data_IF_435257932217
#
_entry.id   IF_435257932217
#
_cell.length_a   1.000
_cell.length_b   1.000
_cell.length_c   1.000
_cell.angle_alpha   90.00
_cell.angle_beta   90.00
_cell.angle_gamma   90.00
#
_symmetry.space_group_name_H-M   'P 1'
#
loop_
_entity.id
_entity.type
_entity.pdbx_description
1 polymer ?
#
# COMPACT_ATOMS: atom_id res chain seq x y z
N UNK A 1 -13.43 19.96 9.33
CA UNK A 1 -12.43 19.89 10.25
C UNK A 1 -11.93 18.28 10.22
N UNK A 2 -12.94 17.53 10.99
CA UNK A 2 -12.76 16.17 11.52
C UNK A 2 -12.12 15.00 10.42
N UNK A 3 -12.22 14.72 9.23
CA UNK A 3 -11.80 14.23 8.13
C UNK A 3 -10.41 14.06 7.56
N UNK A 4 -9.77 15.37 7.88
CA UNK A 4 -8.19 15.66 7.58
C UNK A 4 -7.57 14.72 8.17
N UNK A 5 -7.52 14.32 9.90
CA UNK A 5 -7.27 13.46 10.62
C UNK A 5 -6.92 12.11 10.47
N UNK A 6 -7.44 11.97 9.25
CA UNK A 6 -7.95 10.19 9.71
C UNK A 6 -6.70 9.79 8.28
N UNK A 7 -6.46 10.79 7.19
CA UNK A 7 -5.66 10.79 5.98
C UNK A 7 -4.36 10.73 6.63
N UNK A 8 -3.89 11.39 7.22
CA UNK A 8 -2.75 11.11 8.30
C UNK A 8 -2.32 10.72 8.79
N UNK A 9 -3.39 9.85 9.30
CA UNK A 9 -2.49 8.43 9.61
C UNK A 9 -2.81 6.92 8.95
N UNK A 10 -3.43 7.01 7.32
CA UNK A 10 -3.65 6.03 6.59
C UNK A 10 -2.24 6.47 5.78
N UNK A 11 -1.99 7.65 5.39
CA UNK A 11 -1.03 7.55 4.19
C UNK A 11 0.45 6.63 5.08
N UNK A 12 0.66 6.58 6.44
CA UNK A 12 1.13 5.78 7.16
C UNK A 12 1.12 4.15 6.72
N UNK A 13 -0.07 3.76 5.88
CA UNK A 13 -0.05 2.14 5.39
C UNK A 13 -0.25 1.51 4.32
N UNK A 14 0.35 1.27 3.06
CA UNK A 14 0.36 0.64 2.35
C UNK A 14 0.39 1.45 0.86
N UNK A 15 1.62 1.69 0.55
CA UNK A 15 2.15 1.25 -0.85
C UNK A 15 2.66 0.18 -1.00
N UNK A 16 1.52 -0.76 -2.02
CA UNK A 16 2.23 -1.58 -2.72
C UNK A 16 1.54 -2.68 -3.58
N UNK A 17 1.19 -2.36 -4.57
CA UNK A 17 0.33 -3.20 -5.66
C UNK A 17 0.77 -3.53 -7.23
N UNK A 18 0.26 -4.48 -7.73
CA UNK A 18 0.34 -4.94 -8.95
C UNK A 18 -0.53 -5.35 -9.57
N UNK A 19 -0.24 -5.75 -11.07
CA UNK A 19 -0.85 -6.35 -11.77
C UNK A 19 -0.06 -6.41 -13.54
N UNK A 20 -0.37 -6.94 -14.73
CA UNK A 20 -1.44 -8.07 -15.08
C UNK A 20 -1.24 -9.41 -15.97
N UNK A 21 -1.51 -10.19 -15.75
CA UNK A 21 -1.92 -10.85 -17.33
C UNK A 21 -3.27 -11.96 -17.35
N UNK A 22 -4.30 -12.00 -18.27
CA UNK A 22 -4.52 -13.10 -19.21
C UNK A 22 -4.89 -13.38 -20.43
N UNK A 23 -4.70 -14.46 -20.80
CA UNK A 23 -4.03 -14.80 -22.08
C UNK A 23 -5.10 -15.07 -23.22
N UNK A 24 -5.17 -15.58 -24.17
CA UNK A 24 -3.56 -16.08 -24.40
C UNK A 24 -3.57 -16.53 -26.57
N UNK A 25 -2.79 -15.17 -26.50
CA UNK A 25 -1.62 -15.35 -27.98
C UNK A 25 -0.44 -15.92 -27.51
N UNK A 26 0.00 -16.85 -28.26
CA UNK A 26 1.13 -18.02 -28.13
C UNK A 26 2.13 -16.88 -28.73
N UNK A 27 2.75 -15.79 -28.14
CA UNK A 27 3.25 -15.57 -28.00
C UNK A 27 4.74 -16.00 -27.47
N UNK A 28 5.72 -17.25 -27.97
CA UNK A 28 6.62 -18.04 -26.63
C UNK A 28 7.41 -16.84 -25.80
N UNK A 29 6.76 -16.19 -25.23
CA UNK A 29 7.88 -15.40 -24.17
C UNK A 29 8.44 -16.45 -23.28
N UNK A 30 9.74 -16.58 -23.70
CA UNK A 30 10.88 -16.82 -22.67
C UNK A 30 10.39 -16.30 -21.37
N UNK A 31 10.09 -17.19 -20.36
CA UNK A 31 9.47 -16.79 -18.43
C UNK A 31 11.47 -16.43 -18.20
N UNK A 32 11.92 -15.60 -19.07
CA UNK A 32 13.34 -14.99 -18.52
C UNK A 32 12.55 -13.59 -17.75
N UNK A 33 12.87 -14.17 -16.03
CA UNK A 33 12.65 -12.95 -15.69
C UNK A 33 13.55 -11.99 -15.99
N UNK A 34 13.43 -10.89 -16.19
CA UNK A 34 14.45 -9.37 -16.95
C UNK A 34 14.70 -8.76 -15.80
N UNK A 35 14.74 -9.79 -14.78
CA UNK A 35 15.79 -8.94 -13.67
C UNK A 35 17.27 -8.54 -13.93
N UNK A 36 17.45 -7.38 -15.20
CA UNK A 36 18.66 -6.86 -15.40
C UNK A 36 19.44 -6.73 -14.89
N UNK A 37 19.37 -6.35 -12.96
CA UNK A 37 20.76 -6.51 -11.99
C UNK A 37 19.99 -7.24 -11.33
N UNK A 38 21.45 -7.28 -10.35
CA UNK A 38 21.66 -8.53 -9.50
C UNK A 38 20.89 -8.21 -8.05
N UNK A 39 19.63 -7.95 -8.61
CA UNK A 39 18.93 -7.41 -7.10
C UNK A 39 17.51 -8.29 -7.28
N UNK A 40 16.88 -9.26 -6.12
CA UNK A 40 16.08 -10.31 -6.35
C UNK A 40 14.88 -9.80 -5.23
N UNK A 41 13.72 -9.30 -5.71
CA UNK A 41 12.70 -8.96 -5.16
C UNK A 41 11.52 -10.22 -4.24
N UNK A 42 12.13 -10.68 -4.09
CA UNK A 42 11.04 -12.62 -3.06
C UNK A 42 10.23 -11.70 -2.37
N UNK A 43 9.09 -12.16 -2.04
CA UNK A 43 8.46 -12.08 -0.82
C UNK A 43 8.57 -12.70 0.78
N UNK A 44 9.12 -11.62 1.58
CA UNK A 44 9.76 -12.04 2.49
C UNK A 44 9.10 -13.42 3.52
N UNK A 45 9.34 -14.26 4.10
CA UNK A 45 8.66 -14.89 4.78
C UNK A 45 7.70 -14.60 6.02
N UNK A 46 6.35 -14.82 6.14
CA UNK A 46 5.49 -14.50 7.49
C UNK A 46 4.72 -12.64 6.45
N UNK A 47 5.13 -12.51 5.49
CA UNK A 47 4.77 -11.65 4.85
C UNK A 47 3.84 -11.94 3.40
N UNK A 48 3.48 -13.37 3.21
CA UNK A 48 2.54 -13.90 1.85
C UNK A 48 1.34 -13.15 2.21
N UNK A 49 0.47 -13.72 3.15
CA UNK A 49 -0.48 -13.25 3.59
C UNK A 49 -1.21 -11.85 3.54
N UNK A 50 -0.40 -10.37 3.44
CA UNK A 50 -0.25 -9.38 3.90
C UNK A 50 -0.04 -8.74 2.17
N UNK A 51 0.86 -9.63 1.16
CA UNK A 51 1.28 -9.98 -0.32
C UNK A 51 -0.06 -10.21 -1.35
N UNK A 52 -0.21 -11.17 -0.50
CA UNK A 52 -1.86 -11.70 -1.25
C UNK A 52 -2.72 -10.95 -1.19
N UNK A 53 -2.96 -10.08 0.08
CA UNK A 53 -4.43 -9.26 -0.01
C UNK A 53 -4.20 -7.91 -0.47
N UNK A 54 -2.55 -7.88 -0.67
CA UNK A 54 -2.59 -6.40 -1.37
C UNK A 54 -2.44 -6.32 -2.81
N UNK A 55 -2.30 -7.73 -3.50
CA UNK A 55 -2.12 -8.22 -5.01
C UNK A 55 -3.70 -7.92 -5.46
N UNK A 56 -4.58 -8.62 -4.55
CA UNK A 56 -6.22 -8.34 -5.22
C UNK A 56 -6.77 -6.94 -4.33
N UNK A 57 -6.50 -6.59 -3.77
CA UNK A 57 -6.96 -4.79 -3.79
C UNK A 57 -6.06 -4.04 -5.00
N UNK A 58 -5.41 -4.28 -5.53
CA UNK A 58 -4.93 -3.68 -7.13
C UNK A 58 -5.15 -4.71 -8.21
N UNK A 59 -5.51 -5.65 -8.17
CA UNK A 59 -5.84 -6.81 -9.29
C UNK A 59 -7.15 -7.28 -9.51
N UNK A 60 -8.07 -7.79 -8.31
CA UNK A 60 -9.21 -8.28 -8.07
C UNK A 60 -10.81 -7.12 -8.23
N UNK A 61 -10.04 -5.92 -6.78
CA UNK A 61 -11.07 -4.97 -6.84
C UNK A 61 -10.79 -4.24 -6.97
N UNK A 62 -12.05 -3.19 -7.97
CA UNK A 62 -12.07 -1.18 -7.86
C UNK A 62 -12.26 -0.90 -6.89
N UNK A 63 -12.46 0.27 -7.14
CA UNK A 63 -12.71 1.63 -6.22
C UNK A 63 -14.36 1.58 -5.78
N UNK A 64 -15.33 0.80 -6.45
CA UNK A 64 -16.71 0.49 -6.28
C UNK A 64 -16.66 -0.45 -4.72
N UNK A 65 -15.50 -1.57 -4.69
CA UNK A 65 -15.20 -2.76 -3.57
C UNK A 65 -14.50 -1.84 -2.29
N UNK A 66 -15.85 -2.91 -1.48
CA UNK A 66 -14.78 -2.25 0.12
C UNK A 66 -15.08 -3.49 1.16
N UNK A 67 -13.38 -3.42 0.90
CA UNK A 67 -13.15 -5.43 1.94
C UNK A 67 -13.17 -4.28 3.41
N UNK A 68 -13.88 -5.29 4.31
CA UNK A 68 -13.65 -5.28 5.46
C UNK A 68 -12.43 -6.58 6.35
N UNK A 69 -12.16 -5.99 6.41
CA UNK A 69 -10.30 -6.72 7.30
C UNK A 69 -9.99 -6.47 8.40
N UNK A 70 -9.05 -7.72 9.64
CA UNK A 70 -8.80 -7.26 9.98
C UNK A 70 -7.62 -6.12 9.80
N UNK A 71 -6.97 -5.29 11.07
CA UNK A 71 -5.97 -4.49 10.72
C UNK A 71 -4.27 -4.81 10.79
N UNK A 72 -4.51 -5.89 11.79
CA UNK A 72 -3.11 -6.95 12.08
C UNK A 72 -2.75 -8.05 11.94
N UNK A 73 -3.82 -9.00 10.50
CA UNK A 73 -3.90 -9.52 10.31
C UNK A 73 -5.05 -9.74 8.59
N UNK A 74 -4.26 -9.22 7.81
CA UNK A 74 -5.09 -9.12 6.38
C UNK A 74 -5.71 -10.39 5.84
N UNK A 75 -5.16 -11.60 6.14
CA UNK A 75 -5.59 -12.97 5.51
C UNK A 75 -7.50 -12.84 6.79
N UNK A 76 -7.69 -11.87 7.18
CA UNK A 76 -9.14 -11.86 7.94
C UNK A 76 -9.77 -10.83 7.84
N UNK A 77 -10.45 -11.33 6.27
CA UNK A 77 -11.82 -10.44 5.11
C UNK A 77 -13.02 -11.26 6.27
N UNK A 78 -13.51 -10.03 7.04
CA UNK A 78 -14.86 -10.34 7.20
C UNK A 78 -15.79 -10.76 6.30
N UNK A 79 -15.78 -9.53 5.41
CA UNK A 79 -16.63 -9.42 4.24
C UNK A 79 -15.99 -8.40 3.24
N UNK A 80 -15.86 -8.63 1.44
CA UNK A 80 -15.89 -8.13 0.82
C UNK A 80 -17.82 -7.65 0.30
N UNK A 81 -17.79 -5.89 0.49
CA UNK A 81 -19.16 -5.30 0.15
C UNK A 81 -18.48 -4.70 -1.65
N UNK A 82 -19.52 -4.65 -2.31
CA UNK A 82 -19.85 -4.08 -3.80
C UNK A 82 -20.84 -2.86 -3.60
N UNK A 83 -20.24 -2.09 -4.17
CA UNK A 83 -21.42 -0.85 -4.05
C UNK A 83 -21.17 0.13 -5.41
N UNK A 84 -22.02 -0.34 -6.50
CA UNK A 84 -21.96 0.17 -8.18
C UNK A 84 -22.14 1.63 -8.10
N UNK A 85 -21.31 2.03 -8.34
CA UNK A 85 -21.42 3.79 -8.36
C UNK A 85 -20.45 4.33 -7.13
N UNK A 86 -20.03 3.35 -6.18
CA UNK A 86 -19.42 3.80 -5.07
C UNK A 86 -18.01 4.90 -4.85
N UNK A 87 -17.70 4.73 -6.29
CA UNK A 87 -16.60 5.49 -6.41
C UNK A 87 -17.38 7.32 -6.45
N UNK A 88 -18.30 7.25 -7.06
CA UNK A 88 -18.55 8.52 -7.09
C UNK A 88 -19.78 8.98 -6.18
N UNK A 89 -19.46 8.28 -4.69
CA UNK A 89 -20.23 8.52 -3.78
C UNK A 89 -19.63 9.96 -3.16
N UNK A 90 -20.36 10.83 -2.10
CA UNK A 90 -20.11 11.62 -1.44
C UNK A 90 -18.57 10.98 0.06
N UNK A 91 -18.07 11.30 0.51
CA UNK A 91 -17.27 10.47 1.40
C UNK A 91 -18.18 10.40 2.66
N UNK A 92 -19.14 11.26 2.99
CA UNK A 92 -20.09 11.22 4.09
C UNK A 92 -21.18 10.42 3.85
N UNK A 93 -21.63 10.28 2.54
CA UNK A 93 -22.71 9.11 2.03
C UNK A 93 -22.18 7.86 2.17
N UNK A 94 -20.86 7.93 1.46
CA UNK A 94 -19.61 6.41 1.53
C UNK A 94 -19.34 5.94 2.89
N UNK A 95 -18.94 7.00 3.76
CA UNK A 95 -18.84 6.34 5.21
C UNK A 95 -19.94 5.92 5.93
N UNK A 96 -21.39 6.56 5.98
CA UNK A 96 -22.63 6.04 6.35
C UNK A 96 -23.15 4.71 6.07
N UNK A 97 -23.13 4.21 4.33
CA UNK A 97 -23.17 3.12 3.74
C UNK A 97 -22.10 2.39 4.36
N UNK A 98 -20.95 2.19 4.59
CA UNK A 98 -19.87 1.44 5.18
C UNK A 98 -19.98 1.30 7.21
N UNK A 99 -20.41 2.28 7.75
CA UNK A 99 -20.46 2.22 9.03
C UNK A 99 -20.99 1.07 9.33
N UNK A 100 -22.49 0.85 8.99
CA UNK A 100 -23.35 -0.30 9.54
C UNK A 100 -22.81 -1.72 9.28
N UNK A 101 -21.60 -1.52 8.31
CA UNK A 101 -21.05 -3.01 7.88
C UNK A 101 -20.41 -3.46 9.32
N UNK A 102 -19.51 -2.33 9.16
CA UNK A 102 -18.67 -2.54 10.86
C UNK A 102 -19.39 -2.29 11.96
N UNK A 103 -20.42 -2.06 12.32
CA UNK A 103 -21.35 -2.00 13.29
C UNK A 103 -21.72 -3.31 13.45
N UNK A 104 -22.30 -3.90 12.24
CA UNK A 104 -22.16 -5.67 11.79
C UNK A 104 -21.23 -6.74 12.58
N UNK A 105 -20.08 -6.45 11.99
CA UNK A 105 -18.87 -7.27 12.43
C UNK A 105 -18.36 -7.13 14.15
N UNK A 106 -18.72 -6.08 14.29
CA UNK A 106 -17.82 -5.80 15.33
C UNK A 106 -19.70 -6.39 16.50
N UNK A 107 -20.87 -6.48 16.22
CA UNK A 107 -21.62 -6.93 16.92
C UNK A 107 -21.48 -8.61 17.25
N UNK A 108 -20.91 -8.81 16.10
CA UNK A 108 -20.43 -10.77 15.61
C UNK A 108 -19.72 -10.83 17.14
N UNK A 109 -18.89 -9.65 16.49
CA UNK A 109 -17.27 -10.69 17.32
C UNK A 109 -17.55 -10.41 18.94
N UNK A 110 -18.22 -9.27 19.21
CA UNK A 110 -18.49 -9.31 20.52
C UNK A 110 -19.43 -9.85 21.18
N UNK A 111 -20.78 -11.03 20.65
CA UNK A 111 -21.48 -11.67 20.65
C UNK A 111 -20.95 -12.81 20.94
N UNK A 112 -20.03 -13.43 19.96
CA UNK A 112 -18.64 -14.69 20.00
C UNK A 112 -17.99 -14.41 21.27
N UNK A 113 -17.59 -13.59 21.32
CA UNK A 113 -16.95 -13.23 23.00
C UNK A 113 -17.05 -13.63 24.06
N UNK A 114 -18.50 -13.84 24.04
CA UNK A 114 -19.36 -14.14 25.26
C UNK A 114 -19.80 -15.18 25.37
N UNK A 115 -20.09 -16.21 24.29
CA UNK A 115 -20.76 -17.54 23.79
C UNK A 115 -19.68 -18.77 24.57
N UNK A 116 -20.51 -19.49 25.87
CA UNK A 116 -19.73 -20.60 26.25
C UNK A 116 -19.57 -21.55 25.76
N UNK A 117 -20.63 -22.17 24.90
CA UNK A 117 -20.20 -23.49 23.90
C UNK A 117 -20.23 -22.85 22.24
N UNK A 118 -19.15 -22.81 21.54
CA UNK A 118 -18.99 -22.07 20.16
C UNK A 118 -19.76 -23.20 19.50
N UNK A 119 -20.35 -24.39 19.60
CA UNK A 119 -21.10 -25.19 18.71
C UNK A 119 -22.30 -24.99 18.75
N UNK A 120 -22.87 -23.76 19.30
CA UNK A 120 -24.12 -23.52 19.16
C UNK A 120 -24.30 -21.42 18.29
N UNK A 121 -23.29 -21.62 17.66
CA UNK A 121 -23.25 -20.54 16.62
C UNK A 121 -23.46 -21.35 15.39
N UNK A 122 -24.61 -20.40 14.36
CA UNK A 122 -25.19 -20.47 13.48
C UNK A 122 -24.80 -19.53 12.57
N UNK A 123 -24.52 -19.78 10.93
CA UNK A 123 -24.69 -18.86 9.61
C UNK A 123 -23.24 -17.82 10.63
N UNK A 124 -23.58 -16.69 9.69
CA UNK A 124 -22.15 -15.36 10.05
C UNK A 124 -21.74 -15.89 10.98
N UNK A 125 -22.58 -15.76 12.60
CA UNK A 125 -21.49 -16.19 13.66
C UNK A 125 -20.79 -17.31 13.77
N UNK A 126 -20.84 -18.46 12.80
CA UNK A 126 -20.44 -19.77 13.07
C UNK A 126 -19.02 -19.36 11.88
N UNK A 127 -19.17 -18.81 10.86
CA UNK A 127 -18.09 -18.36 9.91
C UNK A 127 -17.02 -17.66 10.16
N UNK A 128 -17.60 -16.43 11.13
CA UNK A 128 -16.30 -15.23 11.65
C UNK A 128 -15.70 -15.90 12.88
N UNK A 129 -16.14 -16.64 14.04
CA UNK A 129 -15.77 -17.53 14.79
C UNK A 129 -14.70 -18.47 14.19
N UNK A 130 -14.82 -19.02 13.14
CA UNK A 130 -13.94 -19.86 12.40
C UNK A 130 -12.72 -19.42 11.56
N UNK A 131 -13.27 -17.95 10.92
CA UNK A 131 -12.42 -17.07 10.48
C UNK A 131 -11.46 -16.23 11.62
N UNK A 132 -11.53 -16.32 12.64
CA UNK A 132 -11.09 -15.14 13.51
C UNK A 132 -10.33 -16.07 14.55
N UNK A 133 -10.80 -17.62 15.00
CA UNK A 133 -10.28 -18.56 16.01
C UNK A 133 -10.30 -17.77 17.28
N UNK A 134 -9.77 -16.81 17.76
CA UNK A 134 -9.13 -15.88 19.42
C UNK A 134 -9.64 -14.59 18.95
N UNK A 135 -9.24 -14.68 19.90
CA UNK A 135 -9.05 -12.83 20.60
C UNK A 135 -10.57 -12.38 20.38
N UNK A 136 -11.20 -12.60 19.99
CA UNK A 136 -12.72 -11.76 19.50
C UNK A 136 -13.07 -10.36 19.54
N UNK A 137 -13.08 -10.01 21.34
CA UNK A 137 -12.86 -8.87 21.56
C UNK A 137 -11.74 -7.46 20.96
N UNK A 138 -11.00 -8.11 20.71
CA UNK A 138 -9.84 -7.46 20.16
C UNK A 138 -9.93 -7.18 18.58
N UNK A 139 -10.28 -8.05 18.12
CA UNK A 139 -10.68 -8.23 16.76
C UNK A 139 -11.76 -7.04 16.58
N UNK A 140 -12.80 -7.12 17.39
CA UNK A 140 -13.73 -6.25 17.39
C UNK A 140 -13.69 -4.67 17.38
N UNK A 141 -11.95 -4.31 17.84
CA UNK A 141 -11.90 -2.99 17.82
C UNK A 141 -10.70 -3.04 16.83
N UNK A 142 -10.04 -3.68 15.91
CA UNK A 142 -9.51 -3.97 15.05
C UNK A 142 -9.78 -4.07 13.03
N UNK A 143 -11.24 -4.03 13.07
CA UNK A 143 -12.01 -3.82 11.54
C UNK A 143 -11.54 -2.64 11.11
N UNK A 144 -10.80 -2.64 9.97
CA UNK A 144 -10.81 -1.70 8.99
C UNK A 144 -11.44 -2.22 7.78
N UNK A 145 -11.77 -0.68 6.80
CA UNK A 145 -11.99 -0.81 5.40
C UNK A 145 -11.24 -0.81 4.49
N UNK A 146 -10.81 -1.21 3.83
CA UNK A 146 -9.75 -1.20 2.34
C UNK A 146 -10.72 -1.11 0.93
N UNK A 147 -10.25 0.15 0.17
CA UNK A 147 -11.10 0.20 -0.86
C UNK A 147 -10.28 -0.71 -2.03
N UNK A 148 -10.37 -1.32 -3.07
CA UNK A 148 -10.12 -2.18 -3.91
C UNK A 148 -10.10 -0.84 -5.30
N UNK A 149 -8.37 -0.79 -5.83
CA UNK A 149 -7.84 0.12 -6.74
C UNK A 149 -7.64 -0.38 -7.78
N UNK A 150 -8.08 -1.69 -8.18
CA UNK A 150 -7.41 -2.40 -9.42
C UNK A 150 -8.23 -1.75 -11.31
N UNK A 151 -9.05 -1.06 -11.09
CA UNK A 151 -8.72 0.55 -12.52
C UNK A 151 -8.34 1.41 -12.30
N UNK A 152 -7.99 2.05 -10.66
CA UNK A 152 -7.04 3.14 -11.02
C UNK A 152 -5.78 2.42 -11.51
N UNK A 153 -5.29 1.61 -10.80
CA UNK A 153 -3.69 0.81 -11.33
C UNK A 153 -3.87 0.58 -12.81
N UNK A 154 -5.23 -0.03 -13.55
CA UNK A 154 -4.98 -0.22 -14.71
C UNK A 154 -4.77 1.23 -15.52
N UNK A 155 -5.83 1.94 -15.24
CA UNK A 155 -5.61 3.02 -15.89
C UNK A 155 -3.82 4.04 -15.26
N UNK A 156 -3.42 3.54 -14.45
CA UNK A 156 -1.65 4.04 -14.10
C UNK A 156 -1.02 3.47 -14.99
N UNK A 157 -1.32 2.19 -15.86
CA UNK A 157 -0.56 1.05 -17.04
C UNK A 157 -0.87 2.00 -18.20
N UNK A 158 -2.11 2.40 -18.09
CA UNK A 158 -1.94 3.60 -19.42
C UNK A 158 -1.31 4.86 -20.01
N UNK A 159 -1.37 5.58 -18.11
CA UNK A 159 -0.66 6.44 -17.94
C UNK A 159 0.86 6.09 -18.50
N UNK A 160 1.53 5.56 -17.60
CA UNK A 160 3.67 5.25 -17.51
C UNK A 160 4.05 5.11 -18.42
N UNK A 161 3.31 4.15 -19.63
CA UNK A 161 3.87 4.54 -21.10
C UNK A 161 4.51 5.67 -21.48
N UNK A 162 3.92 6.60 -21.33
CA UNK A 162 4.57 7.72 -21.94
C UNK A 162 6.02 8.36 -21.33
N UNK A 163 6.07 7.35 -19.87
CA UNK A 163 7.50 8.14 -19.25
C UNK A 163 8.33 7.20 -19.02
N UNK A 164 7.70 5.96 -19.07
CA UNK A 164 8.52 4.86 -18.55
C UNK A 164 9.91 4.15 -19.36
N UNK A 165 10.00 4.29 -20.31
CA UNK A 165 11.14 4.30 -20.82
C UNK A 165 12.33 5.82 -21.08
N UNK A 166 11.90 6.14 -20.24
CA UNK A 166 12.86 7.53 -19.77
C UNK A 166 12.62 7.16 -18.32
N UNK A 167 12.26 6.88 -16.95
CA UNK A 167 12.11 6.06 -15.60
C UNK A 167 13.17 4.98 -15.83
N UNK A 168 13.38 3.95 -16.69
CA UNK A 168 13.71 2.71 -16.62
C UNK A 168 15.57 3.58 -17.20
N UNK A 169 15.85 4.52 -18.26
CA UNK A 169 17.24 5.13 -18.51
C UNK A 169 17.63 5.29 -17.63
N UNK A 170 17.02 6.21 -16.33
CA UNK A 170 17.67 6.69 -15.03
C UNK A 170 17.36 5.91 -14.18
N UNK A 171 16.75 4.96 -13.89
CA UNK A 171 17.17 3.91 -12.92
C UNK A 171 18.28 3.07 -13.24
N UNK A 172 18.60 2.75 -14.52
CA UNK A 172 19.63 1.73 -14.92
C UNK A 172 21.03 2.66 -15.07
N UNK A 173 20.58 4.13 -15.42
CA UNK A 173 22.17 5.11 -15.26
C UNK A 173 22.58 4.89 -13.71
N UNK A 174 21.43 4.85 -13.17
CA UNK A 174 22.00 5.18 -11.25
C UNK A 174 22.40 3.96 -10.89
N UNK A 175 22.19 2.54 -11.02
CA UNK A 175 22.84 1.52 -11.04
C UNK A 175 21.84 0.32 -10.11
N UNK A 176 20.02 1.18 -10.70
CA UNK A 176 19.08 1.21 -9.28
C UNK A 176 18.39 -0.08 -10.13
N UNK A 177 17.96 -1.44 -9.25
CA UNK A 177 16.57 -2.21 -9.26
C UNK A 177 15.56 -1.66 -10.73
N UNK A 178 15.10 -2.06 -11.68
CA UNK A 178 14.30 -1.23 -12.92
C UNK A 178 12.66 -1.93 -11.64
N UNK A 179 12.96 -2.85 -10.93
CA UNK A 179 11.23 -2.90 -10.14
C UNK A 179 11.10 -2.08 -9.24
N UNK A 180 12.09 -0.85 -8.83
CA UNK A 180 11.35 0.05 -8.13
C UNK A 180 10.49 1.20 -9.12
N UNK A 181 10.95 1.08 -10.21
CA UNK A 181 9.98 2.38 -11.23
C UNK A 181 8.22 1.87 -11.06
N UNK A 182 8.12 0.41 -10.48
CA UNK A 182 6.66 0.73 -10.70
C UNK A 182 5.71 1.23 -9.59
N UNK A 183 6.97 2.23 -8.43
CA UNK A 183 6.36 2.73 -7.40
C UNK A 183 5.46 3.74 -7.27
N UNK A 184 5.61 4.81 -9.12
CA UNK A 184 4.59 5.54 -9.14
C UNK A 184 2.86 4.81 -9.49
N UNK A 185 3.14 3.89 -9.76
CA UNK A 185 1.57 3.70 -9.68
C UNK A 185 0.74 3.04 -8.46
N UNK A 186 1.77 3.02 -7.51
CA UNK A 186 1.39 2.57 -5.70
C UNK A 186 1.28 3.76 -5.93
N UNK A 187 2.26 5.00 -5.60
CA UNK A 187 1.80 6.44 -4.82
C UNK A 187 0.33 6.73 -5.49
N UNK A 188 0.09 7.24 -6.84
CA UNK A 188 -0.46 8.27 -7.53
C UNK A 188 -1.38 7.47 -8.68
N UNK A 189 -0.84 6.45 -9.42
CA UNK A 189 -0.90 5.92 -10.03
C UNK A 189 -0.76 6.10 -11.34
N UNK A 190 0.56 6.88 -11.93
CA UNK A 190 0.76 7.60 -12.92
C UNK A 190 0.15 9.49 -12.81
N UNK A 191 -0.53 9.72 -11.51
CA UNK A 191 -1.33 11.18 -11.73
C UNK A 191 -0.15 12.28 -11.96
N UNK A 192 0.23 13.07 -12.65
CA UNK A 192 1.53 14.16 -12.57
C UNK A 192 0.81 15.23 -11.63
N UNK A 193 -0.35 15.33 -11.62
CA UNK A 193 -1.34 16.50 -11.03
C UNK A 193 -2.02 16.12 -9.75
N UNK A 194 -1.01 14.67 -9.09
CA UNK A 194 -1.51 14.20 -8.01
C UNK A 194 -1.04 15.19 -6.57
N UNK A 195 -2.08 15.41 -5.28
CA UNK A 195 -1.94 16.02 -4.95
C UNK A 195 -2.62 15.52 -3.35
N UNK A 196 -1.64 15.04 -2.05
CA UNK A 196 -2.22 14.70 -1.31
C UNK A 196 -2.82 15.53 -0.05
N UNK A 197 -3.97 15.15 0.94
CA UNK A 197 -3.99 16.24 2.08
C UNK A 197 -2.63 16.28 3.14
N UNK A 198 -1.61 15.48 2.47
CA UNK A 198 -0.76 15.75 3.26
C UNK A 198 0.28 16.51 2.88
N UNK A 199 0.23 17.02 1.86
CA UNK A 199 1.32 18.39 0.93
C UNK A 199 1.95 16.85 0.54
N UNK A 200 1.99 16.24 -0.08
CA UNK A 200 2.61 15.22 -1.24
C UNK A 200 2.62 15.55 -2.39
N UNK A 201 2.77 15.26 -3.58
CA UNK A 201 2.88 15.87 -4.75
C UNK A 201 3.56 15.26 -5.76
N UNK A 202 2.87 15.11 -7.18
CA UNK A 202 3.45 14.40 -8.40
C UNK A 202 2.87 12.70 -7.86
N UNK A 203 3.43 12.18 -9.40
CA UNK A 203 4.05 10.74 -9.88
C UNK A 203 4.17 10.10 -8.52
N UNK A 204 5.40 10.59 -7.95
CA UNK A 204 6.29 10.31 -6.67
C UNK A 204 6.20 10.68 -5.60
N UNK A 205 4.88 11.49 -5.44
CA UNK A 205 4.54 11.92 -4.37
C UNK A 205 5.38 12.46 -3.08
N UNK A 206 6.29 13.10 -3.75
CA UNK A 206 7.16 13.43 -2.51
C UNK A 206 6.76 14.76 -1.97
N UNK A 207 6.49 14.71 -0.50
CA UNK A 207 6.49 15.78 0.55
C UNK A 207 7.23 17.10 0.12
N UNK A 208 6.85 18.49 0.57
CA UNK A 208 7.80 19.78 0.34
C UNK A 208 8.96 19.63 1.03
N UNK A 209 9.33 18.89 2.19
CA UNK A 209 10.38 18.79 3.09
C UNK A 209 11.01 17.89 2.02
N UNK A 210 10.87 16.70 1.85
CA UNK A 210 11.72 15.46 1.29
C UNK A 210 12.31 16.27 -0.75
N UNK A 211 10.66 17.06 -1.11
CA UNK A 211 11.13 17.10 -2.06
C UNK A 211 11.95 18.75 -2.22
N UNK A 212 12.66 19.17 -1.50
CA UNK A 212 13.64 20.21 -1.34
C UNK A 212 15.23 19.85 -1.55
N UNK A 213 15.13 18.59 -1.34
CA UNK A 213 16.42 18.32 -0.93
C UNK A 213 16.89 17.78 -2.15
N UNK A 214 16.14 17.79 -3.46
CA UNK A 214 16.24 16.86 -4.73
C UNK A 214 16.03 17.66 -6.13
N UNK A 215 15.45 18.68 -5.70
CA UNK A 215 14.48 19.50 -6.40
C UNK A 215 13.74 20.61 -6.13
N UNK A 216 13.10 21.87 -6.99
CA UNK A 216 12.29 23.48 -6.71
C UNK A 216 11.57 22.89 -6.44
N UNK A 217 11.14 23.48 -5.32
CA UNK A 217 9.41 23.33 -4.82
C UNK A 217 9.26 25.26 -4.11
N UNK A 218 9.21 26.02 -4.92
CA UNK A 218 8.66 27.07 -4.74
C UNK A 218 7.29 27.56 -4.53
N UNK A 219 6.61 28.08 -5.23
CA UNK A 219 5.24 28.52 -5.29
C UNK A 219 4.38 28.79 -6.89
N UNK A 220 5.50 29.90 -7.06
CA UNK A 220 6.21 29.82 -8.73
C UNK A 220 6.29 28.50 -9.24
N UNK A 221 7.29 27.44 -8.57
CA UNK A 221 7.55 26.21 -9.36
C UNK A 221 7.39 25.15 -8.46
N UNK A 222 6.85 24.24 -9.18
CA UNK A 222 6.96 22.48 -8.39
C UNK A 222 7.17 21.70 -9.29
N UNK A 223 8.71 21.12 -8.73
CA UNK A 223 9.25 20.08 -10.38
C UNK A 223 8.53 18.74 -9.97
N UNK A 224 7.66 18.31 -8.55
CA UNK A 224 7.39 17.11 -8.08
C UNK A 224 6.78 17.06 -9.09
N UNK A 225 5.53 18.08 -9.49
CA UNK A 225 4.94 17.49 -10.89
C UNK A 225 5.61 17.02 -12.04
N UNK A 226 7.01 17.59 -12.30
CA UNK A 226 7.23 17.38 -13.45
C UNK A 226 7.37 15.17 -13.47
N UNK A 227 7.28 14.80 -14.28
CA UNK A 227 7.37 13.35 -14.43
C UNK A 227 8.95 13.00 -14.36
N UNK A 228 9.97 13.56 -14.85
CA UNK A 228 11.29 13.47 -15.35
C UNK A 228 12.13 13.97 -14.32
N UNK A 229 12.24 15.16 -13.41
CA UNK A 229 12.42 15.62 -12.55
C UNK A 229 12.40 15.24 -10.96
N UNK A 230 10.91 14.89 -10.83
CA UNK A 230 10.68 13.94 -9.75
C UNK A 230 11.40 11.99 -9.59
N UNK A 231 11.48 12.52 -10.72
CA UNK A 231 12.33 10.31 -11.46
C UNK A 231 13.69 10.92 -10.93
N UNK A 232 14.44 11.91 -11.22
CA UNK A 232 15.71 12.06 -10.86
C UNK A 232 15.70 12.26 -9.21
N UNK A 233 15.16 13.11 -8.73
CA UNK A 233 15.09 12.65 -7.43
C UNK A 233 14.84 11.55 -6.78
N UNK A 234 13.73 11.16 -7.33
CA UNK A 234 13.73 9.39 -6.49
C UNK A 234 14.29 8.60 -6.74
N UNK A 235 15.41 8.48 -7.93
CA UNK A 235 16.34 7.53 -7.70
C UNK A 235 17.48 8.02 -6.50
N UNK A 236 17.96 9.43 -6.84
CA UNK A 236 18.39 9.38 -5.33
C UNK A 236 18.31 9.64 -4.17
N UNK A 237 17.23 9.38 -4.08
CA UNK A 237 16.68 9.14 -2.40
C UNK A 237 16.60 7.70 -2.07
N UNK A 238 16.24 6.98 -3.56
CA UNK A 238 16.23 5.26 -2.88
C UNK A 238 17.46 4.81 -3.06
N UNK A 239 18.20 5.55 -3.60
CA UNK A 239 19.79 4.98 -3.63
C UNK A 239 20.46 5.20 -2.21
N UNK A 240 20.21 6.81 -1.35
CA UNK A 240 20.71 7.30 -0.33
C UNK A 240 19.77 5.71 0.91
N UNK A 241 18.54 6.05 0.52
CA UNK A 241 18.05 4.98 1.16
C UNK A 241 18.77 3.51 1.32
N UNK A 242 19.00 3.49 0.42
CA UNK A 242 19.91 1.89 -0.15
C UNK A 242 21.35 1.98 0.79
N UNK A 243 22.02 2.70 0.44
CA UNK A 243 23.56 2.94 1.32
C UNK A 243 23.45 2.94 2.95
N UNK A 244 22.31 3.59 2.83
CA UNK A 244 22.09 4.01 4.53
C UNK A 244 21.94 2.69 5.45
N UNK A 245 20.93 1.87 4.45
CA UNK A 245 19.79 0.81 5.42
C UNK A 245 20.57 -0.84 4.67
N UNK A 246 21.39 -0.55 3.62
CA UNK A 246 22.06 -2.08 3.10
C UNK A 246 20.53 -3.43 2.62
N UNK A 247 19.75 -2.66 2.31
CA UNK A 247 18.30 -3.79 2.33
C UNK A 247 17.40 -2.31 1.44
N UNK A 248 17.06 -3.56 0.09
CA UNK A 248 16.13 -2.98 -0.38
C UNK A 248 14.54 -2.77 0.42
N UNK A 249 14.28 -3.87 0.75
CA UNK A 249 13.27 -3.74 1.96
C UNK A 249 13.16 -2.48 2.75
N UNK A 250 13.94 -2.48 3.64
CA UNK A 250 14.43 -1.13 4.69
C UNK A 250 14.15 0.10 4.17
N UNK A 251 15.25 0.03 2.71
CA UNK A 251 14.92 1.13 1.43
C UNK A 251 13.96 2.31 1.11
N UNK A 252 12.74 0.57 0.38
CA UNK A 252 11.65 0.96 0.40
C UNK A 252 10.55 2.11 1.19
N UNK A 253 10.65 0.93 2.62
CA UNK A 253 10.16 1.63 4.01
C UNK A 253 10.56 2.80 4.11
N UNK A 254 11.88 3.18 3.60
CA UNK A 254 12.89 4.61 4.18
C UNK A 254 11.86 5.66 3.41
N UNK A 255 11.58 5.40 2.26
CA UNK A 255 10.98 6.02 1.51
C UNK A 255 10.04 6.97 2.10
N UNK A 256 9.03 6.22 2.44
CA UNK A 256 7.58 6.54 3.39
C UNK A 256 8.06 6.92 4.53
N UNK A 257 8.98 6.74 5.35
CA UNK A 257 9.31 6.46 6.87
C UNK A 257 10.13 7.09 7.24
N UNK A 258 11.37 8.03 5.88
CA UNK A 258 12.22 8.15 6.47
C UNK A 258 13.69 7.31 6.74
N UNK A 259 14.83 7.63 6.11
CA UNK A 259 16.21 7.39 6.38
C UNK A 259 16.44 6.67 7.64
N UNK A 260 16.75 7.49 8.81
CA UNK A 260 16.64 8.31 10.11
C UNK A 260 15.60 7.22 11.09
N UNK A 261 14.40 6.99 10.87
CA UNK A 261 13.46 6.05 11.51
C UNK A 261 14.06 4.85 10.92
N UNK A 262 14.10 4.29 10.31
CA UNK A 262 14.43 2.87 9.07
C UNK A 262 15.61 2.52 9.87
N UNK A 263 16.60 3.26 10.09
CA UNK A 263 18.15 2.99 10.60
C UNK A 263 18.11 3.05 12.18
N UNK A 264 17.09 3.60 12.94
CA UNK A 264 16.73 2.65 14.15
C UNK A 264 15.95 1.84 14.61
N UNK A 265 15.10 1.88 13.34
CA UNK A 265 14.50 0.24 13.38
C UNK A 265 15.60 -0.74 13.28
N UNK A 266 16.23 -0.84 12.50
CA UNK A 266 17.39 -1.77 12.05
C UNK A 266 18.41 -1.89 13.08
N UNK A 267 18.62 -1.02 13.71
CA UNK A 267 19.48 -1.01 14.89
C UNK A 267 18.93 -1.39 16.06
N UNK A 268 17.44 -1.84 15.94
CA UNK A 268 16.56 -2.20 17.42
C UNK A 268 16.31 -3.84 17.03
N UNK A 269 16.07 -4.05 15.58
CA UNK A 269 15.06 -4.99 15.18
C UNK A 269 15.73 -5.69 13.94
N UNK A 270 17.27 -5.48 13.94
CA UNK A 270 18.14 -6.55 12.34
C UNK A 270 17.68 -6.18 11.32
N UNK A 271 18.10 -6.08 10.11
CA UNK A 271 18.06 -6.24 9.33
C UNK A 271 17.06 -6.59 8.12
N UNK A 272 16.28 -7.63 8.85
CA UNK A 272 14.87 -8.12 8.61
C UNK A 272 13.80 -7.13 8.15
N UNK A 273 12.76 -7.16 7.25
CA UNK A 273 11.85 -6.76 7.32
C UNK A 273 10.84 -6.68 7.79
N UNK A 274 10.63 -8.40 8.11
CA UNK A 274 9.42 -8.95 9.27
C UNK A 274 10.00 -8.54 10.30
N UNK A 275 10.70 -8.77 11.11
CA UNK A 275 11.17 -8.28 12.49
C UNK A 275 11.06 -7.01 12.48
N UNK A 276 11.64 -6.16 11.93
CA UNK A 276 11.43 -4.44 12.12
C UNK A 276 9.58 -4.22 11.89
N UNK A 277 9.03 -5.33 10.94
CA UNK A 277 7.59 -4.63 10.70
C UNK A 277 7.02 -5.60 12.05
N UNK A 278 6.60 -6.17 12.84
CA UNK A 278 6.45 -6.54 14.15
C UNK A 278 6.77 -6.24 15.19
N UNK A 279 8.29 -6.21 15.21
CA UNK A 279 8.68 -5.58 16.66
C UNK A 279 8.82 -3.83 16.79
N UNK A 280 8.64 -3.23 15.61
CA UNK A 280 9.34 -1.36 16.23
C UNK A 280 8.09 -0.84 15.59
N UNK A 281 7.66 0.01 16.61
CA UNK A 281 6.80 0.67 16.80
C UNK A 281 7.07 2.38 17.22
N UNK A 282 6.58 3.93 16.48
CA UNK A 282 7.02 4.88 16.44
C UNK A 282 5.71 5.76 16.20
N UNK A 283 5.80 7.03 16.66
CA UNK A 283 5.08 7.89 16.13
C UNK A 283 4.30 8.33 14.43
N UNK A 284 5.57 7.53 13.40
CA UNK A 284 5.28 7.45 11.97
C UNK A 284 5.58 6.11 11.54
N UNK A 285 5.69 5.09 12.31
CA UNK A 285 5.52 3.60 11.75
C UNK A 285 5.50 2.86 12.75
N UNK A 286 4.19 1.57 12.44
CA UNK A 286 3.89 0.69 12.93
C UNK A 286 2.47 1.21 13.71
#
# INVERSE_FOLDING_TARGET
VTYQLIITRLISLFLLLVLPSYGVAHANLNREIHTLHHYHFSVPAGLESRVEFWKKIYSEYSTDHYILHDMDDLSKIYKVVYIKDGSKLSNRSRDHKLKRFKKKYRKILLKIARVKNPLSLKGESKRVYNLVKSNFKMASRRIRIQVGQSDRFRAGIGRSGIYQGRINKIFSKAKLPLELTVLPHVESSFQTNAYSSAGAAGIWQFTRGTGRLFMRVGYDIDERRDPILSTLAASKLLKTNFETLQSWPLAITAYNHGAYGMKRAKRRHGANIVDVINGYRSRNFG
#
